data_IF_832404075046
#
_entry.id   IF_832404075046
#
_cell.length_a   1.000
_cell.length_b   1.000
_cell.length_c   1.000
_cell.angle_alpha   90.00
_cell.angle_beta   90.00
_cell.angle_gamma   90.00
#
_symmetry.space_group_name_H-M   'P 1'
#
loop_
_entity.id
_entity.type
_entity.pdbx_description
1 polymer ?
#
# COMPACT_ATOMS: atom_id res chain seq x y z
N UNK A 1 1.34 6.89 -21.05
CA UNK A 1 2.57 6.32 -19.52
C UNK A 1 1.63 7.22 -18.47
N UNK A 2 1.19 8.49 -18.67
CA UNK A 2 0.89 9.74 -17.41
C UNK A 2 -0.80 9.16 -16.81
N UNK A 3 -1.53 8.36 -17.66
CA UNK A 3 -3.16 8.11 -17.70
C UNK A 3 -2.72 6.67 -16.31
N UNK A 4 -1.52 5.59 -16.97
CA UNK A 4 -1.61 4.68 -15.75
C UNK A 4 -1.08 5.11 -14.53
N UNK A 5 -0.27 5.94 -14.31
CA UNK A 5 0.12 6.47 -13.21
C UNK A 5 -0.68 7.30 -12.45
N UNK A 6 -1.50 8.10 -13.26
CA UNK A 6 -2.45 8.45 -11.85
C UNK A 6 -3.95 7.60 -11.83
N UNK A 7 -4.16 6.43 -12.52
CA UNK A 7 -5.06 5.79 -11.64
C UNK A 7 -4.12 4.75 -10.81
N UNK A 8 -2.93 4.68 -10.99
CA UNK A 8 -2.24 4.00 -9.90
C UNK A 8 -2.48 5.17 -8.46
N UNK A 9 -2.05 6.46 -8.93
CA UNK A 9 -2.33 7.40 -7.41
C UNK A 9 -3.71 7.37 -7.10
N UNK A 10 -4.91 7.11 -8.08
CA UNK A 10 -6.32 7.00 -7.33
C UNK A 10 -6.67 5.54 -6.37
N UNK A 11 -5.70 4.78 -6.58
CA UNK A 11 -6.11 3.53 -6.19
C UNK A 11 -5.60 3.50 -4.87
N UNK A 12 -3.88 3.65 -5.02
CA UNK A 12 -3.26 4.88 -3.36
C UNK A 12 -4.18 5.03 -2.99
N UNK A 13 -4.47 6.10 -3.07
CA UNK A 13 -5.26 6.88 -1.89
C UNK A 13 -6.86 6.45 -1.52
N UNK A 14 -7.39 5.50 -2.81
CA UNK A 14 -9.10 4.57 -1.99
C UNK A 14 -8.37 4.05 -1.12
N UNK A 15 -7.48 3.08 -1.12
CA UNK A 15 -7.42 2.05 -0.59
C UNK A 15 -6.33 2.59 0.35
N UNK A 16 -6.00 3.38 0.76
CA UNK A 16 -5.49 3.83 1.88
C UNK A 16 -6.68 4.65 3.19
N UNK A 17 -7.95 5.45 1.96
CA UNK A 17 -8.54 5.80 3.04
C UNK A 17 -9.23 4.77 3.65
N UNK A 18 -9.46 3.75 3.33
CA UNK A 18 -10.39 1.91 3.60
C UNK A 18 -9.39 1.43 4.42
N UNK A 19 -7.97 1.09 3.88
CA UNK A 19 -7.06 0.45 5.28
C UNK A 19 -6.64 0.35 6.29
N UNK A 20 -6.66 2.30 6.34
CA UNK A 20 -5.79 2.47 7.21
C UNK A 20 -7.10 3.31 8.66
N UNK A 21 -7.79 3.81 8.67
CA UNK A 21 -9.27 3.46 9.86
C UNK A 21 -9.07 1.93 10.37
N UNK A 22 -9.11 0.57 9.16
CA UNK A 22 -8.98 -0.55 10.02
C UNK A 22 -8.22 -0.83 10.40
N UNK A 23 -7.30 -0.65 10.18
CA UNK A 23 -5.59 -1.09 10.76
C UNK A 23 -5.15 -0.64 11.94
N UNK A 24 -5.71 0.84 12.58
CA UNK A 24 -5.53 1.71 13.47
C UNK A 24 -6.52 1.55 14.64
N UNK A 25 -7.88 0.27 14.14
CA UNK A 25 -8.31 0.20 15.15
C UNK A 25 -8.10 -1.37 15.68
N UNK A 26 -7.00 -2.28 15.15
CA UNK A 26 -6.38 -3.70 15.45
C UNK A 26 -5.11 -3.51 15.50
N UNK A 27 -4.42 -2.93 15.84
CA UNK A 27 -3.15 -3.09 15.95
C UNK A 27 -2.68 -1.95 16.78
N UNK A 28 -2.07 -1.97 17.76
CA UNK A 28 -1.27 -1.07 18.61
C UNK A 28 -0.29 -0.40 17.85
N UNK A 29 -0.87 0.66 18.06
CA UNK A 29 -0.23 2.82 17.68
C UNK A 29 1.07 2.34 17.23
N UNK A 30 2.11 1.81 17.87
CA UNK A 30 3.71 1.67 17.20
C UNK A 30 3.75 0.10 16.29
N UNK A 31 3.42 -0.96 16.64
CA UNK A 31 3.52 -1.57 15.29
C UNK A 31 2.78 -1.29 14.63
N UNK A 32 1.83 -0.57 14.18
CA UNK A 32 1.19 0.00 13.46
C UNK A 32 1.84 1.06 12.25
N UNK A 33 2.35 1.78 13.01
CA UNK A 33 3.28 3.00 12.65
C UNK A 33 4.42 2.50 11.67
N UNK A 34 5.02 1.19 12.44
CA UNK A 34 6.27 1.12 11.63
C UNK A 34 6.00 0.03 9.85
N UNK A 35 4.73 -1.19 10.24
CA UNK A 35 3.85 -1.58 9.09
C UNK A 35 3.50 -0.69 8.03
N UNK A 36 3.01 0.34 8.64
CA UNK A 36 2.33 0.99 7.73
C UNK A 36 3.03 1.93 6.72
N UNK A 37 4.42 2.27 7.80
CA UNK A 37 5.53 3.20 6.76
C UNK A 37 5.88 2.51 6.12
N UNK A 38 6.62 1.28 6.32
CA UNK A 38 7.18 0.43 5.72
C UNK A 38 7.14 0.40 3.79
N UNK A 39 5.16 -0.48 4.55
CA UNK A 39 4.10 -0.26 3.16
C UNK A 39 3.95 0.66 2.40
N UNK A 40 4.14 1.98 3.25
CA UNK A 40 4.04 3.04 2.35
C UNK A 40 4.95 3.68 1.58
N UNK A 41 6.45 3.50 2.36
CA UNK A 41 7.62 4.07 1.44
C UNK A 41 7.80 3.22 -0.05
N UNK A 42 7.25 1.65 0.48
CA UNK A 42 7.44 0.42 -1.04
C UNK A 42 6.55 1.50 -2.05
N UNK A 43 5.21 1.29 -1.66
CA UNK A 43 4.08 1.96 -2.67
C UNK A 43 4.68 3.42 -3.61
N UNK A 44 5.25 4.17 -2.60
CA UNK A 44 5.36 5.84 -3.31
C UNK A 44 7.07 5.53 -4.06
N UNK A 45 7.81 4.59 -3.38
CA UNK A 45 9.19 4.40 -4.02
C UNK A 45 9.02 4.33 -5.19
N UNK A 46 8.08 2.96 -5.51
CA UNK A 46 7.20 1.85 -6.80
C UNK A 46 6.82 3.34 -8.02
N UNK A 47 5.81 4.35 -7.15
CA UNK A 47 5.45 5.58 -7.86
C UNK A 47 6.27 6.63 -8.23
N UNK A 48 7.67 6.41 -7.67
CA UNK A 48 8.12 7.78 -7.98
C UNK A 48 9.16 6.80 -8.49
N UNK A 49 9.72 5.88 -8.89
CA UNK A 49 11.05 5.01 -9.73
C UNK A 49 10.24 4.93 -11.16
N UNK A 50 8.59 4.68 -11.07
CA UNK A 50 8.35 4.02 -12.01
C UNK A 50 7.85 5.28 -12.90
N UNK A 51 7.22 6.53 -12.77
CA UNK A 51 6.82 7.77 -13.05
C UNK A 51 8.11 8.50 -13.47
N UNK A 52 9.64 7.86 -13.21
CA UNK A 52 10.49 8.89 -13.39
C UNK A 52 11.57 8.03 -14.06
N UNK A 53 11.34 6.41 -14.58
CA UNK A 53 11.22 5.51 -15.11
C UNK A 53 11.96 6.21 -16.66
N UNK A 54 13.25 6.06 -16.61
CA UNK A 54 13.92 6.71 -18.18
C UNK A 54 13.91 5.58 -18.60
N UNK A 55 13.92 4.12 -18.32
CA UNK A 55 14.22 2.64 -19.08
C UNK A 55 12.90 1.89 -18.89
N UNK A 56 12.49 1.01 -19.92
CA UNK A 56 11.81 0.18 -19.61
C UNK A 56 12.14 -1.07 -18.44
N UNK A 57 13.07 -1.26 -18.22
CA UNK A 57 13.69 -2.21 -16.89
C UNK A 57 13.04 -1.01 -15.71
N UNK A 58 13.45 -0.14 -15.83
CA UNK A 58 13.20 0.47 -14.30
C UNK A 58 11.83 1.54 -14.09
N UNK A 59 10.58 1.21 -15.21
CA UNK A 59 9.50 1.35 -15.44
C UNK A 59 8.89 -0.44 -14.71
N UNK A 60 9.00 -1.39 -15.06
CA UNK A 60 8.76 -2.49 -14.92
C UNK A 60 9.22 -2.72 -13.66
N UNK A 61 10.08 -2.20 -13.04
CA UNK A 61 10.94 -2.33 -11.99
C UNK A 61 9.33 -1.18 -10.92
N UNK A 62 9.65 -0.73 -11.08
CA UNK A 62 8.36 0.08 -10.76
C UNK A 62 6.86 0.03 -10.42
N UNK A 63 6.71 -0.74 -11.36
CA UNK A 63 5.04 -1.17 -11.28
C UNK A 63 5.01 -2.24 -10.57
N UNK A 64 6.37 -3.20 -10.54
CA UNK A 64 5.97 -5.01 -9.54
C UNK A 64 6.39 -4.03 -8.16
N UNK A 65 6.99 -2.91 -7.58
CA UNK A 65 6.88 -2.57 -6.64
C UNK A 65 5.94 -1.87 -6.02
N UNK A 66 5.18 -1.24 -6.69
CA UNK A 66 4.01 -0.55 -6.62
C UNK A 66 3.00 -1.63 -6.34
N UNK A 67 3.02 -2.75 -6.92
CA UNK A 67 1.47 -3.45 -7.26
C UNK A 67 2.05 -4.54 -6.06
N UNK A 68 3.06 -4.83 -5.17
CA UNK A 68 3.37 -5.75 -4.51
C UNK A 68 3.47 -5.19 -3.10
N UNK A 69 3.19 -3.34 -2.76
CA UNK A 69 3.18 -3.11 -1.61
C UNK A 69 1.68 -2.40 -1.25
N UNK A 70 0.91 -2.69 -2.79
CA UNK A 70 -0.32 -2.33 -2.80
C UNK A 70 -1.11 -3.74 -2.24
N UNK A 71 -0.46 -4.86 -2.58
CA UNK A 71 -1.12 -5.95 -2.11
C UNK A 71 -0.54 -6.27 -0.74
N UNK A 72 -0.06 -5.78 -0.27
CA UNK A 72 0.74 -6.35 1.31
C UNK A 72 0.04 -5.14 1.76
N UNK A 73 -0.53 -4.03 1.37
CA UNK A 73 -1.49 -3.50 2.26
C UNK A 73 -3.18 -3.84 2.25
N UNK A 74 -3.41 -4.32 1.53
CA UNK A 74 -4.59 -4.72 1.37
C UNK A 74 -4.44 -6.38 2.14
N UNK A 75 -3.26 -7.12 1.91
CA UNK A 75 -3.31 -8.28 2.80
C UNK A 75 -3.16 -8.02 4.43
N UNK A 76 -3.01 -6.65 4.92
CA UNK A 76 -2.50 -6.55 6.43
C UNK A 76 -3.65 -6.24 7.05
N UNK A 77 -4.94 -5.28 6.02
CA UNK A 77 -6.05 -4.32 6.18
C UNK A 77 -7.09 -5.85 6.55
N UNK A 78 -6.81 -7.10 5.50
CA UNK A 78 -7.64 -8.58 5.14
C UNK A 78 -7.52 -9.05 6.95
N UNK A 79 -5.83 -8.86 7.04
CA UNK A 79 -5.73 -10.41 8.73
C UNK A 79 -6.19 -9.00 10.19
N UNK A 80 -6.03 -7.63 9.53
CA UNK A 80 -6.52 -7.26 10.15
C UNK A 80 -8.02 -7.06 10.64
N UNK A 81 -8.86 -7.12 9.90
CA UNK A 81 -9.82 -7.50 9.70
C UNK A 81 -10.31 -8.90 10.64
N UNK A 82 -9.51 -9.79 10.12
CA UNK A 82 -9.83 -11.00 10.88
C UNK A 82 -9.62 -11.22 12.70
N UNK A 83 -8.92 -10.18 12.92
CA UNK A 83 -8.12 -10.04 14.50
C UNK A 83 -8.87 -9.35 14.79
N UNK A 84 -9.68 -8.49 14.21
CA UNK A 84 -11.04 -7.33 15.07
C UNK A 84 -12.30 -8.72 15.19
N UNK A 85 -12.68 -9.16 13.93
CA UNK A 85 -13.47 -10.34 14.45
C UNK A 85 -13.42 -11.34 15.57
N UNK A 86 -12.08 -12.11 15.45
CA UNK A 86 -12.17 -12.77 16.76
C UNK A 86 -11.80 -12.26 18.08
N UNK A 87 -11.84 -10.79 18.47
CA UNK A 87 -11.93 -9.97 19.24
C UNK A 87 -12.93 -9.82 19.98
N UNK A 88 -14.09 -9.86 18.83
CA UNK A 88 -15.24 -9.27 19.00
C UNK A 88 -16.60 -10.51 19.36
N UNK A 89 -15.86 -11.74 18.95
CA UNK A 89 -16.62 -13.20 19.41
C UNK A 89 -15.88 -13.11 20.75
#
# INVERSE_FOLDING_TARGET
>A
MHTFWQMAFWAMLVASVICIPIQRRALNKIAFGRSLFITYTAILMGYIVGVLATTVAADIMGIVLYVLGMAMLLFMAVKSLQRLREKRE
#
